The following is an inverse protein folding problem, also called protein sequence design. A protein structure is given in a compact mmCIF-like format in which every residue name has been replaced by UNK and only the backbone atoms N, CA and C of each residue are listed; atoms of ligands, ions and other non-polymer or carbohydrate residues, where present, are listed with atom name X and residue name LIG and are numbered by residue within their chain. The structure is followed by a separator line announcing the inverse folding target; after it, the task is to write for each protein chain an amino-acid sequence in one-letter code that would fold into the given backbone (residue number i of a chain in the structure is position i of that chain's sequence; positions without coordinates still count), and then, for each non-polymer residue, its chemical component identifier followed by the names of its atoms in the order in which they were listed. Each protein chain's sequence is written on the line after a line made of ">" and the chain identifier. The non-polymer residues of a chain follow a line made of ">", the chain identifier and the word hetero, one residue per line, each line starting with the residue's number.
data_IF_992986204832
#
_entry.id   IF_992986204832
#
_cell.length_a   1.000
_cell.length_b   1.000
_cell.length_c   1.000
_cell.angle_alpha   90.00
_cell.angle_beta   90.00
_cell.angle_gamma   90.00
#
_symmetry.space_group_name_H-M   'P 1'
#
loop_
_entity.id
_entity.type
_entity.pdbx_description
1 polymer ?
#
# COMPACT_ATOMS: atom_id res chain seq x y z
N UNK A 1 16.66 -8.93 7.92
CA UNK A 1 15.52 -8.09 8.46
C UNK A 1 14.82 -8.47 9.54
N UNK A 2 14.29 -9.48 10.12
CA UNK A 2 12.84 -9.63 10.94
C UNK A 2 13.86 -9.10 12.87
N UNK A 3 14.57 -9.11 13.12
CA UNK A 3 15.63 -8.62 14.00
C UNK A 3 15.77 -7.33 13.64
N UNK A 4 15.70 -6.75 13.08
CA UNK A 4 16.26 -4.90 12.13
C UNK A 4 14.69 -4.59 12.64
N UNK A 5 13.84 -5.19 12.67
CA UNK A 5 12.28 -4.94 12.16
C UNK A 5 11.42 -4.86 13.85
N UNK A 6 11.86 -5.82 14.57
CA UNK A 6 11.40 -5.89 15.88
C UNK A 6 12.11 -5.15 16.35
N UNK A 7 13.70 -4.28 16.75
CA UNK A 7 14.04 -3.23 17.44
C UNK A 7 13.75 -2.15 16.90
N UNK A 8 13.10 -2.41 15.79
CA UNK A 8 12.30 -0.75 15.04
C UNK A 8 10.77 -0.32 15.68
N UNK A 9 9.94 -1.90 15.46
CA UNK A 9 8.75 -1.72 16.11
C UNK A 9 8.81 -1.77 17.86
N UNK A 10 9.71 -2.11 18.82
CA UNK A 10 10.15 -2.09 19.85
C UNK A 10 10.16 -0.38 20.44
N UNK A 11 10.92 0.44 19.19
CA UNK A 11 11.48 1.76 19.69
C UNK A 11 10.31 2.56 19.27
N UNK A 12 9.82 2.47 18.23
CA UNK A 12 8.21 2.94 17.85
C UNK A 12 7.12 2.80 18.53
N UNK A 13 6.89 1.75 19.90
CA UNK A 13 6.14 1.40 20.31
C UNK A 13 6.12 2.31 21.51
N UNK A 14 8.01 2.60 21.97
CA UNK A 14 8.21 3.53 23.13
C UNK A 14 7.89 4.86 23.37
N UNK A 15 8.33 5.22 21.49
CA UNK A 15 8.08 6.67 21.23
C UNK A 15 6.57 6.64 21.66
N UNK A 16 5.45 6.02 20.74
CA UNK A 16 4.09 6.08 20.92
C UNK A 16 3.77 6.38 22.62
N UNK A 17 4.46 5.32 23.49
CA UNK A 17 3.75 5.08 24.74
C UNK A 17 4.19 6.21 25.92
N UNK A 18 5.73 6.79 25.37
CA UNK A 18 6.24 8.14 25.68
C UNK A 18 5.38 9.06 25.89
N UNK A 19 5.02 9.39 24.16
CA UNK A 19 4.21 10.73 24.04
C UNK A 19 2.70 10.81 24.73
N UNK A 20 2.42 9.78 24.40
CA UNK A 20 0.94 9.19 25.65
C UNK A 20 1.04 9.55 26.99
N UNK A 21 2.39 9.45 27.75
CA UNK A 21 2.48 9.61 29.11
C UNK A 21 2.76 10.77 29.28
N UNK A 22 3.90 11.64 28.31
CA UNK A 22 4.21 13.16 28.22
C UNK A 22 2.64 13.83 27.90
N UNK A 23 1.94 13.36 27.31
CA UNK A 23 0.74 14.37 26.96
C UNK A 23 -0.23 14.15 28.10
N UNK A 24 -0.54 13.25 28.40
CA UNK A 24 -1.60 12.80 29.77
C UNK A 24 -0.49 13.97 30.94
N UNK A 25 0.74 14.18 31.03
CA UNK A 25 0.98 14.52 32.31
C UNK A 25 0.84 15.74 31.93
N UNK A 26 1.15 16.49 31.19
CA UNK A 26 0.94 17.53 30.92
C UNK A 26 -0.81 18.23 30.88
N UNK A 27 -1.69 17.30 30.15
CA UNK A 27 -2.76 17.73 30.70
C UNK A 27 -2.99 18.04 31.88
N UNK A 28 -2.52 16.98 32.62
CA UNK A 28 -3.18 16.64 34.23
C UNK A 28 -2.14 17.58 35.23
N UNK A 29 -0.98 18.20 34.78
CA UNK A 29 -0.33 19.47 35.08
C UNK A 29 -0.96 20.76 35.01
N UNK A 30 -1.30 21.00 33.91
CA UNK A 30 -2.23 22.27 33.62
C UNK A 30 -3.75 22.09 34.59
N UNK A 31 -4.15 21.37 34.93
CA UNK A 31 -5.28 21.13 35.76
C UNK A 31 -5.18 21.56 37.38
N UNK A 32 -4.05 20.89 37.61
CA UNK A 32 -3.83 20.37 39.28
C UNK A 32 -2.63 21.89 39.63
N UNK A 33 -1.98 22.32 38.92
CA UNK A 33 -0.87 23.63 38.46
C UNK A 33 -1.30 24.47 39.96
N UNK A 34 -2.54 25.29 39.87
CA UNK A 34 -3.33 26.19 40.86
C UNK A 34 -3.26 25.60 42.14
N UNK A 35 -3.49 24.30 42.26
CA UNK A 35 -3.74 23.65 43.36
C UNK A 35 -2.16 22.90 44.35
N UNK A 36 -1.68 22.85 43.13
CA UNK A 36 0.24 22.61 43.43
C UNK A 36 0.54 23.74 44.29
N UNK A 37 0.48 24.80 43.61
CA UNK A 37 0.83 26.34 44.10
C UNK A 37 0.72 26.76 45.29
N UNK A 38 -1.25 26.73 45.59
CA UNK A 38 -1.69 26.77 46.74
C UNK A 38 -1.37 25.87 47.80
N UNK A 39 -1.34 24.39 47.78
CA UNK A 39 -0.90 23.87 48.65
C UNK A 39 0.45 23.54 49.19
N UNK A 40 1.55 23.16 48.12
CA UNK A 40 3.08 22.85 48.77
C UNK A 40 4.03 24.22 48.23
N UNK A 41 3.43 25.32 47.76
CA UNK A 41 4.15 26.18 47.44
C UNK A 41 4.70 26.95 45.96
N UNK A 42 5.10 27.66 45.74
CA UNK A 42 5.94 27.98 44.30
C UNK A 42 7.33 26.98 43.71
N UNK A 43 7.84 26.37 44.51
CA UNK A 43 9.19 25.81 45.04
C UNK A 43 8.44 24.08 44.27
N UNK A 44 7.17 23.69 45.03
CA UNK A 44 6.92 22.24 44.60
C UNK A 44 6.17 22.53 43.21
N UNK A 45 5.17 23.70 42.56
CA UNK A 45 4.61 23.73 41.61
C UNK A 45 6.21 23.88 40.00
N UNK A 46 6.98 24.51 40.57
CA UNK A 46 8.63 24.70 39.73
C UNK A 46 8.91 23.00 39.78
N UNK A 47 9.24 22.24 40.34
CA UNK A 47 9.85 21.38 40.48
C UNK A 47 9.25 20.20 39.66
N UNK A 48 7.66 20.47 39.88
CA UNK A 48 6.75 20.09 39.01
C UNK A 48 6.63 20.20 37.04
N UNK A 49 7.70 21.33 37.53
CA UNK A 49 7.41 21.86 35.64
C UNK A 49 8.75 21.50 35.31
N UNK A 50 9.89 21.71 36.12
CA UNK A 50 11.26 20.52 35.21
C UNK A 50 10.88 19.06 34.96
N UNK A 51 10.42 18.45 36.08
CA UNK A 51 9.84 17.01 35.18
C UNK A 51 9.53 17.14 34.41
N UNK A 52 8.06 18.15 33.71
CA UNK A 52 7.25 18.06 32.30
C UNK A 52 8.54 18.66 31.81
N UNK A 53 9.81 19.15 31.42
CA UNK A 53 10.28 19.83 30.87
C UNK A 53 11.65 18.50 30.64
N UNK A 54 11.49 18.00 31.46
CA UNK A 54 12.46 16.58 31.68
C UNK A 54 11.63 15.66 30.63
N UNK A 55 10.39 15.66 30.70
CA UNK A 55 9.16 14.39 29.92
C UNK A 55 9.87 14.73 28.02
N UNK A 56 9.53 16.64 27.50
CA UNK A 56 9.59 16.94 26.51
C UNK A 56 11.25 16.66 25.93
N UNK A 57 12.03 16.64 27.15
CA UNK A 57 13.30 16.55 26.42
C UNK A 57 13.83 15.41 25.92
N UNK A 58 13.17 14.08 26.98
CA UNK A 58 13.60 12.83 26.37
C UNK A 58 12.79 12.17 25.27
N UNK A 59 11.25 12.58 25.19
CA UNK A 59 10.29 12.56 24.01
C UNK A 59 10.79 12.65 22.70
N UNK A 60 11.32 14.27 22.67
CA UNK A 60 12.14 14.81 21.87
C UNK A 60 13.67 14.00 21.30
N UNK A 61 14.09 13.65 22.25
CA UNK A 61 15.59 13.21 21.96
C UNK A 61 15.14 11.53 21.56
N UNK A 62 14.31 10.66 21.94
CA UNK A 62 13.63 9.42 21.33
C UNK A 62 13.10 9.83 19.73
N UNK A 63 12.56 10.77 19.71
CA UNK A 63 11.53 11.44 17.92
C UNK A 63 12.90 11.15 17.30
N UNK A 64 13.81 11.99 17.62
CA UNK A 64 15.33 11.96 17.21
C UNK A 64 16.01 11.31 16.35
N UNK A 65 15.98 10.42 16.97
CA UNK A 65 16.93 8.98 17.10
C UNK A 65 16.30 7.95 16.28
N UNK A 66 14.64 7.49 16.10
CA UNK A 66 13.68 7.08 15.76
C UNK A 66 13.96 7.92 13.85
N UNK A 67 13.44 9.35 14.21
CA UNK A 67 13.69 9.68 12.81
C UNK A 67 14.76 9.64 12.22
N UNK A 68 16.47 10.19 12.94
CA UNK A 68 17.49 9.80 12.26
C UNK A 68 17.45 8.50 11.76
N UNK A 69 17.04 7.48 12.40
CA UNK A 69 17.33 5.53 12.35
C UNK A 69 16.80 4.85 11.09
N UNK A 70 15.56 5.15 11.29
CA UNK A 70 14.57 4.13 10.41
C UNK A 70 13.18 5.05 10.03
N UNK A 71 13.29 6.75 9.68
CA UNK A 71 12.59 7.13 8.87
C UNK A 71 12.21 7.13 7.42
N UNK A 72 13.37 6.35 6.86
CA UNK A 72 13.80 6.45 5.77
C UNK A 72 13.25 4.97 5.18
N UNK A 73 13.54 3.50 5.88
CA UNK A 73 13.42 2.06 5.96
C UNK A 73 12.10 2.13 6.40
N UNK A 74 11.69 2.70 7.00
CA UNK A 74 10.09 2.23 7.58
C UNK A 74 9.45 1.62 6.83
N UNK A 75 8.60 2.59 6.30
CA UNK A 75 7.55 2.41 5.27
C UNK A 75 7.98 1.56 4.26
N UNK A 76 9.57 1.50 3.68
CA UNK A 76 9.95 0.30 2.51
C UNK A 76 10.12 -0.83 3.53
N UNK A 77 10.33 -1.09 4.56
CA UNK A 77 10.27 -2.25 5.36
C UNK A 77 8.74 -2.59 5.25
N UNK A 78 7.82 -1.40 6.25
CA UNK A 78 6.37 -1.71 6.10
C UNK A 78 5.79 -2.59 4.26
N UNK A 79 6.03 -2.25 3.33
CA UNK A 79 5.51 -2.19 2.57
C UNK A 79 5.88 -3.96 2.05
N UNK A 80 7.21 -4.36 2.27
CA UNK A 80 7.87 -5.39 2.45
C UNK A 80 7.19 -6.39 3.25
N UNK A 81 7.04 -6.16 4.47
CA UNK A 81 6.28 -7.02 5.03
C UNK A 81 5.25 -7.39 4.81
N UNK A 82 3.92 -6.60 4.58
CA UNK A 82 2.65 -6.54 3.64
C UNK A 82 3.19 -7.67 2.07
N UNK A 83 3.62 -7.39 1.42
CA UNK A 83 3.75 -7.79 0.44
C UNK A 83 4.17 -9.81 0.29
N UNK A 84 5.24 -9.74 1.57
CA UNK A 84 5.40 -10.98 2.48
C UNK A 84 4.52 -11.80 3.17
N UNK A 85 3.25 -11.10 3.90
CA UNK A 85 2.55 -11.48 4.29
C UNK A 85 0.89 -11.66 3.44
N UNK A 86 1.19 -11.01 2.33
CA UNK A 86 0.30 -11.85 1.22
C UNK A 86 0.33 -12.93 0.86
N UNK A 87 -0.66 -13.48 0.26
CA UNK A 87 -0.95 -14.72 -0.04
C UNK A 87 -0.22 -14.58 -1.92
N UNK A 88 -0.83 -12.95 -2.04
CA UNK A 88 -0.16 -12.26 -3.62
C UNK A 88 -1.33 -13.56 -4.60
N UNK A 89 -2.04 -14.73 -4.49
CA UNK A 89 -2.52 -15.24 -5.46
C UNK A 89 -3.77 -15.66 -4.67
N UNK A 90 -5.01 -15.14 -5.57
CA UNK A 90 -6.51 -15.45 -4.97
C UNK A 90 -7.24 -15.83 -6.00
N UNK A 91 -8.08 -16.50 -6.30
CA UNK A 91 -8.97 -16.94 -7.28
C UNK A 91 -10.18 -16.23 -6.92
N UNK A 92 -10.95 -16.02 -8.36
CA UNK A 92 -11.48 -15.44 -9.06
C UNK A 92 -13.15 -16.50 -8.22
N UNK A 93 -14.18 -15.54 -8.49
CA UNK A 93 -15.50 -16.24 -8.17
C UNK A 93 -16.39 -16.51 -9.51
N UNK A 94 -15.48 -15.53 -10.76
CA UNK A 94 -16.13 -15.57 -12.08
C UNK A 94 -15.90 -17.29 -12.90
N UNK A 95 -17.15 -16.97 -13.62
CA UNK A 95 -17.78 -18.27 -14.60
C UNK A 95 -16.73 -18.15 -15.87
N UNK A 96 -16.44 -17.36 -15.60
CA UNK A 96 -15.87 -16.98 -17.15
C UNK A 96 -14.07 -17.24 -17.12
N UNK A 97 -13.86 -17.98 -18.41
CA UNK A 97 -12.48 -18.27 -18.50
C UNK A 97 -12.16 -17.62 -19.94
N UNK A 98 -11.93 -17.36 -20.73
CA UNK A 98 -11.52 -16.64 -21.50
C UNK A 98 -11.74 -15.22 -21.63
N UNK A 99 -10.65 -14.68 -22.40
CA UNK A 99 -10.48 -13.36 -22.16
C UNK A 99 -11.47 -12.47 -22.41
N UNK A 100 -12.29 -12.68 -23.36
CA UNK A 100 -13.30 -11.98 -24.28
C UNK A 100 -14.30 -11.78 -23.10
N UNK A 101 -14.53 -12.85 -22.91
CA UNK A 101 -15.89 -13.09 -21.84
C UNK A 101 -15.49 -12.33 -20.78
N UNK A 102 -14.56 -12.78 -20.19
CA UNK A 102 -13.97 -12.34 -18.74
C UNK A 102 -14.60 -10.94 -18.48
N UNK A 103 -13.51 -10.02 -19.91
CA UNK A 103 -13.37 -8.64 -19.68
C UNK A 103 -14.98 -8.33 -20.02
N UNK A 104 -15.88 -8.59 -20.90
CA UNK A 104 -17.39 -8.21 -21.06
C UNK A 104 -17.37 -8.21 -19.57
N UNK A 105 -17.57 -9.29 -18.97
CA UNK A 105 -18.18 -9.39 -17.94
C UNK A 105 -17.97 -8.26 -16.39
N UNK A 106 -16.59 -8.07 -16.31
CA UNK A 106 -16.05 -7.30 -15.74
C UNK A 106 -16.73 -5.46 -16.08
N UNK A 107 -16.54 -5.43 -17.63
CA UNK A 107 -17.48 -3.68 -17.72
C UNK A 107 -18.63 -3.95 -17.78
N UNK A 108 -19.49 -5.13 -17.51
CA UNK A 108 -21.12 -4.62 -17.85
C UNK A 108 -21.15 -4.67 -16.04
N UNK A 109 -20.37 -5.41 -15.09
CA UNK A 109 -20.29 -4.82 -13.72
C UNK A 109 -20.02 -3.37 -13.78
N UNK A 110 -18.92 -2.64 -14.26
CA UNK A 110 -18.51 -1.55 -13.70
C UNK A 110 -19.70 -0.54 -14.45
N UNK A 111 -20.19 -1.07 -15.67
CA UNK A 111 -21.28 0.18 -16.47
C UNK A 111 -22.67 -0.07 -15.66
N UNK A 112 -22.88 -1.13 -14.96
CA UNK A 112 -24.12 -1.94 -14.00
C UNK A 112 -24.12 -0.78 -12.74
N UNK A 113 -22.31 -0.65 -12.15
CA UNK A 113 -21.90 -0.07 -10.95
C UNK A 113 -22.10 1.38 -11.15
N UNK A 114 -22.39 2.26 -12.22
CA UNK A 114 -22.20 3.55 -12.49
C UNK A 114 -21.07 4.46 -12.59
N UNK A 115 -19.77 3.25 -13.46
CA UNK A 115 -18.73 4.11 -14.08
C UNK A 115 -19.08 4.40 -15.47
N UNK A 116 -18.55 5.58 -15.83
CA UNK A 116 -18.12 5.94 -16.82
C UNK A 116 -16.95 5.15 -18.00
N UNK A 117 -18.06 4.37 -18.93
CA UNK A 117 -16.92 3.61 -19.26
C UNK A 117 -16.51 4.43 -21.02
N UNK A 118 -15.35 4.06 -21.17
CA UNK A 118 -14.31 4.08 -22.63
C UNK A 118 -13.95 3.02 -23.42
N UNK A 119 -14.02 2.70 -24.22
CA UNK A 119 -13.35 1.50 -24.93
C UNK A 119 -12.70 2.13 -26.09
N UNK A 120 -11.77 0.62 -26.56
CA UNK A 120 -10.78 1.12 -27.52
C UNK A 120 -9.92 2.42 -27.36
N UNK A 121 -9.45 2.75 -25.81
CA UNK A 121 -9.02 4.07 -25.78
C UNK A 121 -7.40 4.38 -26.11
N UNK A 122 -7.05 5.26 -26.82
CA UNK A 122 -5.38 5.24 -26.75
C UNK A 122 -5.01 6.21 -26.21
N UNK A 123 -3.54 6.37 -25.62
CA UNK A 123 -3.01 7.14 -24.06
C UNK A 123 -1.40 6.87 -24.31
N UNK A 124 -1.15 7.46 -24.96
CA UNK A 124 0.57 7.85 -24.67
C UNK A 124 1.33 7.04 -25.70
N UNK A 125 0.45 6.50 -26.54
CA UNK A 125 0.97 5.98 -27.79
C UNK A 125 0.58 4.22 -27.23
N UNK A 126 -0.26 3.60 -26.29
CA UNK A 126 -0.71 2.69 -25.93
C UNK A 126 -2.12 2.67 -25.79
N UNK A 127 -2.42 1.31 -26.23
CA UNK A 127 -3.69 0.68 -26.56
C UNK A 127 -4.72 0.26 -25.20
N UNK A 128 -5.51 0.77 -24.84
CA UNK A 128 -6.21 0.50 -23.60
C UNK A 128 -7.67 -0.32 -24.18
N UNK A 129 -8.07 -1.84 -23.97
CA UNK A 129 -9.23 -1.65 -24.27
C UNK A 129 -10.71 -1.15 -23.37
N UNK A 130 -10.19 -0.74 -22.38
CA UNK A 130 -11.29 -0.10 -21.90
C UNK A 130 -10.50 1.04 -20.48
N UNK A 131 -11.22 2.38 -20.31
CA UNK A 131 -10.72 2.94 -19.45
C UNK A 131 -12.48 3.05 -18.27
N UNK A 132 -12.46 2.93 -17.26
CA UNK A 132 -13.41 2.75 -16.57
C UNK A 132 -13.83 4.21 -15.44
N UNK A 133 -14.41 5.60 -15.18
CA UNK A 133 -14.50 5.93 -14.17
C UNK A 133 -15.59 6.31 -13.74
N UNK A 134 -15.73 6.21 -11.78
CA UNK A 134 -16.77 6.82 -11.36
C UNK A 134 -16.11 7.35 -9.68
N UNK A 135 -16.09 8.55 -9.97
CA UNK A 135 -15.96 10.22 -9.26
C UNK A 135 -14.24 10.10 -9.04
N UNK A 136 -13.95 9.05 -7.75
CA UNK A 136 -12.21 9.08 -7.70
C UNK A 136 -11.68 7.70 -8.10
N UNK A 137 -12.59 6.64 -8.24
CA UNK A 137 -12.23 5.19 -8.94
C UNK A 137 -11.57 5.59 -10.36
N UNK A 138 -10.89 4.49 -10.30
CA UNK A 138 -10.38 4.64 -12.31
C UNK A 138 -9.75 3.18 -12.04
N UNK A 139 -10.46 2.58 -13.34
CA UNK A 139 -9.63 1.56 -13.99
C UNK A 139 -9.20 1.47 -15.40
N UNK A 140 -8.50 0.84 -15.20
CA UNK A 140 -7.70 1.12 -16.87
C UNK A 140 -7.39 -0.20 -17.00
N UNK A 141 -8.03 -1.05 -18.39
CA UNK A 141 -7.90 -2.32 -18.73
C UNK A 141 -7.27 -2.72 -19.76
N UNK A 142 -6.42 -3.82 -20.00
CA UNK A 142 -5.68 -3.82 -20.64
C UNK A 142 -5.93 -5.81 -20.92
N UNK A 143 -6.39 -5.79 -22.61
CA UNK A 143 -6.29 -7.58 -22.98
C UNK A 143 -5.45 -8.13 -23.68
N UNK A 144 -4.58 -8.78 -23.16
CA UNK A 144 -3.40 -9.46 -23.67
C UNK A 144 -3.33 -11.00 -23.73
N UNK A 145 -2.73 -11.96 -24.46
CA UNK A 145 -2.57 -13.38 -24.11
C UNK A 145 -1.43 -13.32 -23.05
N UNK A 146 -0.06 -12.52 -23.32
CA UNK A 146 0.95 -12.58 -22.09
C UNK A 146 0.89 -11.51 -21.71
N UNK A 147 1.60 -11.68 -20.67
CA UNK A 147 2.05 -10.15 -19.71
C UNK A 147 3.23 -10.29 -18.99
N UNK A 148 4.37 -9.38 -19.88
CA UNK A 148 5.48 -9.07 -18.88
C UNK A 148 5.61 -8.01 -18.27
N UNK A 149 7.47 -7.65 -17.47
CA UNK A 149 7.32 -6.53 -16.34
C UNK A 149 7.50 -5.53 -17.28
N UNK A 150 7.85 -5.31 -18.24
CA UNK A 150 7.53 -4.00 -19.13
C UNK A 150 6.47 -3.94 -19.32
N UNK A 151 5.79 -4.36 -20.52
CA UNK A 151 4.57 -4.17 -20.14
C UNK A 151 3.34 -3.78 -19.36
N UNK A 152 3.49 -3.87 -17.81
CA UNK A 152 3.27 -3.60 -16.73
C UNK A 152 3.54 -2.17 -16.44
N UNK A 153 5.01 -1.40 -16.60
CA UNK A 153 5.60 -0.67 -16.59
C UNK A 153 5.05 0.19 -17.23
N UNK A 154 4.97 -0.21 -18.67
CA UNK A 154 4.84 1.12 -19.75
C UNK A 154 3.17 1.48 -19.69
N UNK A 155 2.18 0.28 -19.12
CA UNK A 155 0.68 0.64 -19.27
C UNK A 155 0.33 1.61 -18.38
N UNK A 156 1.25 1.13 -16.92
CA UNK A 156 1.14 1.35 -15.75
C UNK A 156 1.57 3.24 -16.10
N UNK A 157 2.54 3.45 -16.65
CA UNK A 157 3.26 4.84 -16.88
C UNK A 157 2.28 5.88 -17.54
N UNK A 158 1.21 5.03 -18.71
CA UNK A 158 0.71 5.73 -19.55
C UNK A 158 -0.59 6.08 -18.98
N UNK A 159 -1.04 4.96 -17.52
CA UNK A 159 -2.61 5.22 -17.14
C UNK A 159 -2.30 7.01 -16.35
N UNK A 160 -1.28 6.93 -15.72
CA UNK A 160 -0.21 7.93 -14.39
C UNK A 160 -0.89 8.90 -15.42
N UNK A 161 -0.04 8.85 -16.40
CA UNK A 161 0.27 10.39 -17.94
C UNK A 161 -1.49 10.28 -17.94
N UNK A 162 -2.28 9.87 -18.42
CA UNK A 162 -3.88 10.03 -18.46
C UNK A 162 -4.24 10.88 -17.04
N UNK A 163 -4.13 10.41 -16.05
CA UNK A 163 -4.94 10.82 -14.91
C UNK A 163 -4.01 11.96 -14.41
N UNK A 164 -2.53 12.29 -14.45
CA UNK A 164 -1.76 13.63 -13.88
C UNK A 164 -1.73 14.54 -14.85
N UNK A 165 -1.12 14.42 -16.22
CA UNK A 165 -0.54 15.34 -17.81
C UNK A 165 -2.14 15.51 -18.29
N UNK A 166 -2.99 14.64 -18.63
CA UNK A 166 -4.03 14.76 -19.64
C UNK A 166 -6.00 15.24 -18.49
N UNK A 167 -5.94 14.28 -17.57
CA UNK A 167 -7.25 14.74 -16.90
C UNK A 167 -6.78 15.50 -15.25
N UNK A 168 -5.74 16.17 -15.27
CA UNK A 168 -4.61 17.00 -13.92
C UNK A 168 -5.63 16.17 -12.51
N UNK A 169 -5.94 15.63 -12.32
CA UNK A 169 -6.14 14.98 -10.98
C UNK A 169 -5.34 14.37 -9.73
N UNK A 170 -5.65 15.33 -8.87
CA UNK A 170 -5.16 15.62 -7.30
C UNK A 170 -5.25 14.37 -6.25
N UNK A 171 -6.05 13.70 -6.79
CA UNK A 171 -6.87 12.88 -5.61
C UNK A 171 -7.35 11.11 -6.37
N UNK A 172 -7.01 10.35 -5.77
CA UNK A 172 -7.73 8.74 -6.31
C UNK A 172 -7.35 7.65 -6.27
N UNK A 173 -8.23 6.74 -6.83
CA UNK A 173 -7.47 5.36 -6.80
C UNK A 173 -7.54 4.97 -7.79
N UNK A 174 -6.58 4.25 -9.08
CA UNK A 174 -6.67 4.08 -10.32
C UNK A 174 -6.35 2.55 -9.65
N UNK A 175 -6.56 1.71 -10.80
CA UNK A 175 -6.53 -0.19 -10.50
C UNK A 175 -6.16 0.08 -12.71
N UNK A 176 -4.63 -0.39 -12.53
CA UNK A 176 -4.49 -1.03 -14.06
C UNK A 176 -4.96 -2.51 -14.21
N UNK A 177 -5.69 -2.96 -14.72
CA UNK A 177 -6.08 -4.39 -14.88
C UNK A 177 -5.37 -5.30 -16.23
N UNK A 178 -4.85 -5.71 -16.07
CA UNK A 178 -4.52 -6.62 -17.14
C UNK A 178 -5.28 -7.98 -17.10
N UNK A 179 -5.83 -8.54 -18.20
CA UNK A 179 -6.95 -9.84 -18.57
C UNK A 179 -6.02 -10.69 -19.43
N UNK A 180 -5.19 -11.57 -19.15
CA UNK A 180 -4.57 -12.59 -19.91
C UNK A 180 -4.90 -14.20 -19.87
N UNK A 181 -4.47 -14.74 -20.65
CA UNK A 181 -4.05 -16.24 -20.79
C UNK A 181 -2.61 -16.54 -19.41
N UNK A 182 -1.99 -15.94 -19.67
CA UNK A 182 -0.53 -16.03 -18.78
C UNK A 182 0.27 -15.09 -18.36
N UNK A 183 0.55 -14.92 -17.41
CA UNK A 183 1.74 -14.31 -17.25
C UNK A 183 2.94 -14.22 -16.42
N UNK A 184 4.11 -14.10 -17.00
CA UNK A 184 5.17 -13.85 -16.68
C UNK A 184 5.71 -13.75 -15.11
N UNK A 185 6.61 -14.73 -14.39
CA UNK A 185 6.69 -14.47 -13.26
C UNK A 185 7.06 -13.17 -12.46
N UNK A 186 7.71 -12.55 -13.57
CA UNK A 186 8.36 -10.94 -13.55
C UNK A 186 7.67 -10.00 -13.11
N UNK A 187 6.09 -10.22 -13.75
CA UNK A 187 4.84 -9.00 -14.46
C UNK A 187 4.26 -9.71 -12.67
N UNK A 188 3.85 -10.98 -11.91
CA UNK A 188 3.42 -11.31 -11.10
C UNK A 188 4.06 -10.60 -9.54
N UNK A 189 5.34 -10.35 -9.96
CA UNK A 189 5.85 -9.25 -8.92
C UNK A 189 5.87 -7.72 -9.00
N UNK A 190 5.23 -7.72 -10.05
CA UNK A 190 4.59 -6.02 -10.16
C UNK A 190 3.39 -6.04 -9.85
N UNK A 191 2.57 -7.23 -10.06
CA UNK A 191 1.21 -7.28 -9.48
C UNK A 191 0.79 -6.67 -8.09
N UNK A 192 2.17 -6.69 -7.26
CA UNK A 192 2.10 -6.70 -5.57
C UNK A 192 2.41 -4.68 -5.55
N UNK A 193 3.16 -4.27 -6.93
CA UNK A 193 3.43 -3.14 -6.40
C UNK A 193 2.08 -1.71 -6.18
N UNK A 194 2.34 -1.15 -5.20
CA UNK A 194 1.44 -0.01 -5.35
C UNK A 194 2.14 1.54 -5.46
N UNK A 195 1.79 2.14 -6.47
CA UNK A 195 2.63 3.32 -7.17
C UNK A 195 1.69 4.28 -6.44
N UNK A 196 2.13 4.80 -5.52
CA UNK A 196 1.91 6.89 -4.43
C UNK A 196 2.33 7.29 -5.82
N UNK A 197 1.55 8.48 -6.41
CA UNK A 197 1.82 9.48 -7.40
C UNK A 197 2.69 11.05 -6.34
N UNK A 198 2.60 11.05 -5.38
CA UNK A 198 2.40 11.96 -3.91
C UNK A 198 2.76 11.17 -2.63
N UNK A 199 3.88 11.84 -2.33
CA UNK A 199 3.74 11.37 -0.92
C UNK A 199 3.09 11.23 0.60
N UNK A 200 1.98 12.50 -0.35
CA UNK A 200 0.55 11.84 0.96
C UNK A 200 -0.09 10.74 0.54
N UNK A 201 0.25 10.14 -0.89
CA UNK A 201 -0.79 9.34 -1.24
C UNK A 201 -2.39 9.27 -1.57
N UNK A 202 -2.10 10.65 -1.85
CA UNK A 202 -4.10 11.05 -1.98
C UNK A 202 -4.14 10.24 -3.72
N UNK A 203 -3.05 9.80 -4.59
CA UNK A 203 -3.20 9.64 -5.66
C UNK A 203 -2.58 7.70 -5.72
N UNK A 204 -2.99 6.86 -6.18
CA UNK A 204 -2.22 5.57 -5.70
C UNK A 204 -2.79 5.25 -7.40
N UNK A 205 -1.90 4.26 -7.69
CA UNK A 205 -2.36 3.07 -8.81
C UNK A 205 -1.83 1.64 -7.72
N UNK A 206 -2.98 0.53 -8.32
CA UNK A 206 -2.55 -0.42 -7.70
C UNK A 206 -2.39 -1.69 -9.22
N UNK A 207 -1.54 -2.71 -9.65
CA UNK A 207 -1.81 -3.37 -10.35
C UNK A 207 -2.33 -4.53 -9.74
N UNK A 208 -3.38 -5.22 -11.35
CA UNK A 208 -3.87 -6.58 -10.83
C UNK A 208 -3.72 -7.54 -12.31
N UNK A 209 -3.34 -8.41 -12.09
CA UNK A 209 -3.69 -9.42 -13.20
C UNK A 209 -4.35 -10.79 -13.18
N UNK A 210 -5.13 -10.91 -13.85
CA UNK A 210 -6.20 -12.27 -14.09
C UNK A 210 -5.66 -13.26 -15.02
N UNK A 211 -5.62 -14.18 -14.28
CA UNK A 211 -4.92 -15.28 -15.74
C UNK A 211 -6.25 -16.10 -16.06
N UNK A 212 -6.80 -15.92 -17.00
CA UNK A 212 -8.33 -16.52 -17.18
C UNK A 212 -8.27 -18.56 -17.13
N UNK A 213 -7.33 -18.45 -17.92
CA UNK A 213 -6.91 -19.75 -18.10
C UNK A 213 -7.44 -21.02 -16.38
N UNK A 214 -6.37 -20.10 -15.49
CA UNK A 214 -5.84 -20.71 -14.31
C UNK A 214 -7.57 -20.20 -13.38
N UNK A 215 -8.15 -19.47 -13.82
CA UNK A 215 -9.33 -18.36 -12.94
C UNK A 215 -8.75 -17.74 -11.85
N UNK A 216 -6.87 -17.18 -11.54
CA UNK A 216 -6.04 -16.70 -10.88
C UNK A 216 -6.28 -15.60 -11.01
N UNK A 217 -5.79 -14.52 -9.88
CA UNK A 217 -5.99 -13.26 -9.62
C UNK A 217 -5.01 -12.64 -9.08
N UNK A 218 -3.63 -11.83 -9.50
CA UNK A 218 -2.54 -11.66 -8.40
C UNK A 218 -2.74 -9.95 -8.47
N UNK A 219 -2.97 -9.52 -7.01
CA UNK A 219 -2.83 -8.36 -6.57
C UNK A 219 -2.15 -8.32 -5.20
N UNK A 220 -1.85 -7.37 -4.36
CA UNK A 220 -1.39 -6.94 -2.80
C UNK A 220 -3.00 -7.16 -2.32
N UNK A 221 -3.13 -8.59 -1.41
CA UNK A 221 -4.65 -8.27 -1.22
C UNK A 221 -4.74 -8.50 0.10
N UNK A 222 -3.88 -8.33 1.16
CA UNK A 222 -3.81 -8.41 2.38
C UNK A 222 -3.98 -6.70 3.08
N UNK A 223 -3.77 -5.54 2.55
CA UNK A 223 -3.51 -4.70 2.84
C UNK A 223 -5.23 -3.67 2.72
N UNK A 224 -6.07 -3.19 3.63
CA UNK A 224 -7.42 -2.62 3.69
C UNK A 224 -7.14 -1.62 2.85
N UNK A 225 -7.36 -1.01 2.05
CA UNK A 225 -7.10 -0.35 0.90
C UNK A 225 -8.84 -0.03 -0.13
N UNK A 226 -8.49 0.57 -0.75
CA UNK A 226 -9.90 1.44 -1.66
C UNK A 226 -9.48 0.37 -3.11
N UNK A 227 -8.07 0.22 -3.65
CA UNK A 227 -7.85 -0.75 -4.67
C UNK A 227 -8.03 -1.61 -4.10
N UNK A 228 -8.05 -2.31 -3.23
CA UNK A 228 -8.23 -3.85 -3.10
C UNK A 228 -9.60 -4.22 -2.81
N UNK A 229 -11.01 -3.13 -2.69
CA UNK A 229 -12.05 -3.25 -2.28
C UNK A 229 -12.72 -3.05 -4.17
N UNK A 230 -11.82 -2.26 -5.09
CA UNK A 230 -12.05 -2.01 -6.37
C UNK A 230 -11.36 -3.39 -7.13
N UNK A 231 -10.48 -4.00 -7.07
CA UNK A 231 -10.59 -5.53 -7.58
C UNK A 231 -11.57 -6.70 -7.24
N UNK A 232 -11.32 -7.02 -5.74
CA UNK A 232 -11.96 -8.27 -5.17
C UNK A 232 -13.50 -7.73 -5.84
N UNK A 233 -14.24 -6.50 -5.55
CA UNK A 233 -15.73 -6.49 -6.04
C UNK A 233 -15.66 -6.74 -7.66
N UNK A 234 -15.39 -6.24 -8.37
CA UNK A 234 -14.61 -5.87 -9.96
C UNK A 234 -14.11 -6.82 -10.70
N UNK A 235 -13.25 -6.98 -10.24
CA UNK A 235 -12.33 -8.28 -11.08
C UNK A 235 -12.46 -9.62 -10.89
N UNK A 236 -12.84 -9.92 -9.18
CA UNK A 236 -12.68 -11.13 -8.67
C UNK A 236 -14.60 -11.68 -8.73
N UNK A 237 -15.62 -10.70 -8.68
CA UNK A 237 -16.71 -10.89 -8.45
C UNK A 237 -16.90 -11.43 -6.69
N UNK A 238 -16.24 -11.02 -5.88
CA UNK A 238 -16.41 -11.51 -4.65
C UNK A 238 -16.45 -10.71 -3.48
N UNK A 239 -16.99 -10.45 -2.36
CA UNK A 239 -17.02 -9.86 -1.73
C UNK A 239 -15.61 -9.60 -0.63
N UNK A 240 -15.89 -8.42 0.37
CA UNK A 240 -14.63 -8.68 1.14
C UNK A 240 -15.43 -8.62 2.88
N UNK A 241 -14.61 -9.26 3.76
CA UNK A 241 -13.42 -9.77 3.37
C UNK A 241 -13.36 -11.03 2.45
N UNK A 242 -12.34 -11.30 1.72
CA UNK A 242 -11.87 -11.87 0.67
C UNK A 242 -12.17 -13.54 2.01
N UNK A 243 -13.17 -14.68 1.51
CA UNK A 243 -12.86 -15.60 2.22
C UNK A 243 -11.71 -16.78 1.33
N UNK A 244 -11.23 -17.20 2.50
CA UNK A 244 -10.46 -18.71 3.10
C UNK A 244 -10.26 -19.01 1.31
N UNK A 245 -11.71 -20.00 0.85
CA UNK A 245 -11.74 -20.06 -0.17
C UNK A 245 -10.51 -20.08 -1.63
N UNK A 246 -11.11 -18.46 -1.04
CA UNK A 246 -10.57 -17.87 -2.85
C UNK A 246 -8.74 -17.65 -2.40
N UNK A 247 -8.90 -17.75 -1.37
CA UNK A 247 -6.85 -17.46 -1.20
C UNK A 247 -5.52 -18.90 -1.38
N UNK A 248 -5.30 -18.54 -2.29
CA UNK A 248 -4.46 -19.39 -2.87
C UNK A 248 -3.40 -19.48 -1.61
N UNK A 249 -2.54 -20.68 -1.16
CA UNK A 249 -2.05 -20.59 0.37
C UNK A 249 -0.51 -21.13 -0.14
N UNK A 250 -0.26 -21.21 -1.24
CA UNK A 250 1.23 -21.42 -1.88
C UNK A 250 1.85 -20.40 -2.08
N UNK A 251 2.65 -20.35 -1.35
CA UNK A 251 4.15 -18.59 -1.88
C UNK A 251 4.44 -19.00 -3.03
N UNK A 252 4.23 -18.02 -3.83
CA UNK A 252 4.93 -17.66 -4.85
C UNK A 252 6.38 -17.56 -5.08
N UNK A 253 6.60 -17.91 -6.11
CA UNK A 253 8.24 -18.40 -5.96
C UNK A 253 9.04 -17.19 -6.07
N UNK A 254 8.79 -15.46 -6.13
CA UNK A 254 9.49 -14.66 -5.84
C UNK A 254 9.27 -14.07 -4.86
N UNK A 255 8.23 -14.61 -3.88
CA UNK A 255 7.78 -14.06 -2.63
C UNK A 255 9.23 -14.95 -1.46
N UNK A 256 9.66 -16.01 -2.47
CA UNK A 256 10.64 -16.84 -1.45
C UNK A 256 11.63 -15.81 -1.68
N UNK A 257 11.97 -15.32 -2.91
CA UNK A 257 13.65 -14.96 -3.65
C UNK A 257 13.07 -13.52 -2.64
N UNK A 258 12.22 -12.91 -2.69
CA UNK A 258 12.18 -11.55 -1.97
C UNK A 258 12.65 -11.67 -0.30
N UNK A 259 11.95 -12.96 0.54
CA UNK A 259 12.29 -13.27 1.81
C UNK A 259 13.95 -13.66 2.06
N UNK A 260 14.40 -14.40 1.24
CA UNK A 260 16.17 -14.44 1.13
C UNK A 260 16.91 -13.14 0.64
N UNK A 261 16.85 -12.15 -0.22
CA UNK A 261 17.45 -10.93 -0.02
C UNK A 261 17.12 -10.03 0.82
N UNK A 262 15.82 -10.20 2.01
CA UNK A 262 15.54 -9.20 3.13
C UNK A 262 16.54 -9.79 3.92
N UNK A 263 17.09 -10.91 3.83
CA UNK A 263 17.83 -11.42 5.13
C UNK A 263 19.19 -10.45 5.24
N UNK A 264 19.77 -10.41 3.79
CA UNK A 264 20.76 -9.14 3.52
C UNK A 264 20.49 -8.02 3.96
N UNK A 265 19.27 -7.17 4.54
CA UNK A 265 18.50 -5.82 4.51
C UNK A 265 19.69 -5.46 5.61
N UNK A 266 20.53 -4.45 5.37
CA UNK A 266 21.05 -3.39 6.15
C UNK A 266 20.83 -1.79 5.91
N UNK A 267 20.72 -0.77 6.99
CA UNK A 267 20.45 0.49 7.02
C UNK A 267 21.61 1.07 5.98
N UNK A 268 22.86 0.61 6.15
CA UNK A 268 23.89 1.22 5.59
C UNK A 268 23.75 1.26 4.18
N UNK A 269 23.92 -0.12 3.63
CA UNK A 269 23.50 -0.24 1.74
C UNK A 269 21.97 0.49 1.64
N UNK A 270 21.30 0.43 2.17
CA UNK A 270 20.14 1.05 2.04
C UNK A 270 19.78 2.56 1.80
N UNK A 271 20.68 3.45 2.96
CA UNK A 271 21.00 4.78 2.90
C UNK A 271 21.43 5.06 2.07
N UNK A 272 22.85 4.24 1.35
CA UNK A 272 23.68 4.68 0.52
C UNK A 272 23.22 4.45 -0.90
N UNK A 273 21.69 3.57 -0.71
CA UNK A 273 21.27 3.76 -2.13
C UNK A 273 21.81 2.24 -2.94
N UNK A 274 22.36 1.40 -2.41
CA UNK A 274 23.39 -0.18 -2.94
C UNK A 274 22.40 -0.97 -2.38
N UNK A 275 21.11 -1.08 -1.68
CA UNK A 275 20.15 -1.94 -1.84
C UNK A 275 19.31 -1.87 -2.63
N UNK A 276 18.74 -3.19 -3.56
CA UNK A 276 17.78 -3.25 -4.11
C UNK A 276 17.42 -4.43 -4.08
N UNK A 277 15.98 -4.41 -4.08
CA UNK A 277 15.47 -5.41 -4.29
C UNK A 277 14.34 -6.09 -5.70
N UNK A 278 14.82 -5.03 -6.81
CA UNK A 278 13.64 -4.78 -8.16
C UNK A 278 14.93 -4.49 -9.17
#
# INVERSE_FOLDING_TARGET
>A
MREFRLKQKKLKKLMNTLFIITGVYFFVYIGVQPMIAKAFGSIAAMAAAYVGYAFILVSLSVLFVYTSKYSKSDKFLETIEYELQDAGCYLTSRTEKDIDSYYKAVLNDLKYNGYKVSENIEIDGFEFNARAVKGKEMFYIVCTENVDKNDMIAYLQSAIYDVTAVNIRRRGTGVVLFITDSADESALELSKEITPIDKKEKLIFANAIVETDSGKCYFLGNKPAKYQQMIVNYVMNCEIPIKDDFIVKDKLSYQARLEEKMKEFNLKDFNNGSFYIR
#
